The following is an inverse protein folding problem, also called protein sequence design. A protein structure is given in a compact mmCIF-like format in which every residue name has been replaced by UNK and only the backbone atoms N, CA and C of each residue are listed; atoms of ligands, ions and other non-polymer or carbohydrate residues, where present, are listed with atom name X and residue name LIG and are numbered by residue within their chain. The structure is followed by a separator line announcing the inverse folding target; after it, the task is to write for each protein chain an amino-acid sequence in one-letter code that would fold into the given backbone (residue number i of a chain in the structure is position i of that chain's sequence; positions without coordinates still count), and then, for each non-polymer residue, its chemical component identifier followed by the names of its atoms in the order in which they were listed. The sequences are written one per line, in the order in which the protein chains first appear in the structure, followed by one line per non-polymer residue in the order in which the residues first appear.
data_IF_037337421317
#
_entry.id   IF_037337421317
#
_cell.length_a   1.000
_cell.length_b   1.000
_cell.length_c   1.000
_cell.angle_alpha   90.00
_cell.angle_beta   90.00
_cell.angle_gamma   90.00
#
_symmetry.space_group_name_H-M   'P 1'
#
loop_
_entity.id
_entity.type
_entity.pdbx_description
1 polymer ?
#
# COMPACT_ATOMS: atom_id res chain seq x y z
N UNK A 1 30.89 39.81 -92.01
CA UNK A 1 31.13 40.55 -91.47
C UNK A 1 30.94 40.80 -89.41
N UNK A 2 31.27 40.47 -88.44
CA UNK A 2 32.01 40.31 -87.86
C UNK A 2 32.70 39.43 -86.70
N UNK A 3 33.44 38.92 -87.49
CA UNK A 3 34.11 37.63 -86.59
C UNK A 3 35.49 38.32 -85.48
N UNK A 4 35.11 38.87 -84.58
CA UNK A 4 36.68 39.17 -84.07
C UNK A 4 36.11 40.13 -82.22
N UNK A 5 36.27 39.48 -81.51
CA UNK A 5 36.17 40.17 -80.18
C UNK A 5 36.40 38.62 -79.00
N UNK A 6 37.58 37.85 -79.11
CA UNK A 6 37.86 37.15 -77.88
C UNK A 6 39.96 37.85 -78.19
N UNK A 7 40.19 37.74 -76.90
CA UNK A 7 41.52 37.55 -76.61
C UNK A 7 42.42 38.63 -76.21
N UNK A 8 42.22 39.53 -74.82
CA UNK A 8 42.88 39.91 -74.07
C UNK A 8 42.81 40.48 -72.61
N UNK A 9 42.38 38.93 -72.32
CA UNK A 9 42.29 39.06 -70.35
C UNK A 9 43.13 37.77 -69.88
N UNK A 10 43.42 36.72 -70.30
CA UNK A 10 44.24 35.70 -70.05
C UNK A 10 45.78 35.95 -69.82
N UNK A 11 46.55 36.67 -68.70
CA UNK A 11 47.66 36.35 -68.32
C UNK A 11 48.33 36.95 -66.67
N UNK A 12 47.26 38.03 -66.01
CA UNK A 12 47.95 38.79 -64.88
C UNK A 12 47.12 37.99 -63.42
N UNK A 13 45.93 37.29 -64.12
CA UNK A 13 44.71 37.17 -62.82
C UNK A 13 45.62 35.71 -62.00
N UNK A 14 46.35 34.92 -62.57
CA UNK A 14 46.59 33.33 -61.80
C UNK A 14 47.76 33.39 -60.89
N UNK A 15 48.62 34.49 -60.43
CA UNK A 15 49.69 34.43 -59.74
C UNK A 15 49.28 35.20 -58.30
N UNK A 16 47.75 35.44 -58.12
CA UNK A 16 47.72 36.40 -56.66
C UNK A 16 46.64 35.05 -56.24
N UNK A 17 46.43 33.99 -56.52
CA UNK A 17 44.96 33.28 -56.15
C UNK A 17 45.32 31.97 -55.67
N UNK A 18 47.06 31.38 -56.22
CA UNK A 18 47.39 30.53 -55.70
C UNK A 18 48.51 30.55 -54.06
N UNK A 19 49.07 31.78 -54.09
CA UNK A 19 49.25 32.12 -52.59
C UNK A 19 48.10 32.23 -51.40
N UNK A 20 46.68 32.85 -52.07
CA UNK A 20 45.81 32.80 -50.71
C UNK A 20 44.90 31.36 -50.69
N UNK A 21 44.63 30.45 -51.58
CA UNK A 21 44.27 29.35 -51.20
C UNK A 21 44.84 28.70 -50.52
N UNK A 22 46.70 28.08 -49.88
CA UNK A 22 47.57 27.64 -49.03
C UNK A 22 47.15 28.13 -47.68
N UNK A 23 47.13 29.45 -47.63
CA UNK A 23 46.87 29.87 -46.13
C UNK A 23 45.88 29.18 -44.95
N UNK A 24 44.70 29.02 -46.15
CA UNK A 24 42.92 29.07 -45.20
C UNK A 24 42.87 27.33 -45.35
N UNK A 25 43.89 26.33 -45.52
CA UNK A 25 43.88 25.33 -45.69
C UNK A 25 45.00 24.93 -44.17
N UNK A 26 45.71 25.51 -43.83
CA UNK A 26 46.79 25.01 -42.70
C UNK A 26 46.21 24.75 -41.46
N UNK A 27 44.94 25.63 -40.62
CA UNK A 27 44.67 25.30 -39.00
C UNK A 27 44.13 24.64 -39.45
N UNK A 28 43.19 23.59 -39.96
CA UNK A 28 42.56 22.44 -40.36
C UNK A 28 43.54 21.06 -39.68
N UNK A 29 45.09 21.30 -39.53
CA UNK A 29 46.03 20.09 -39.37
C UNK A 29 46.54 20.35 -37.65
N UNK A 30 46.42 21.10 -36.94
CA UNK A 30 46.68 21.58 -35.66
C UNK A 30 46.08 20.83 -34.40
N UNK A 31 44.87 20.54 -34.64
CA UNK A 31 43.45 20.47 -33.49
C UNK A 31 43.36 18.91 -33.59
N UNK A 32 44.04 17.73 -33.89
CA UNK A 32 43.47 16.59 -33.64
C UNK A 32 44.47 15.37 -33.67
N UNK A 33 44.77 15.65 -32.08
CA UNK A 33 45.37 14.30 -30.97
C UNK A 33 45.25 14.66 -29.47
N UNK A 34 44.52 15.59 -29.09
CA UNK A 34 44.15 15.09 -27.55
C UNK A 34 43.84 14.14 -27.39
N UNK A 35 44.02 13.11 -26.93
CA UNK A 35 43.01 12.14 -26.38
C UNK A 35 42.13 12.26 -25.56
N UNK A 36 40.92 12.13 -25.80
CA UNK A 36 39.68 12.22 -25.52
C UNK A 36 40.05 11.06 -24.17
N UNK A 37 40.01 11.80 -23.19
CA UNK A 37 39.81 10.95 -21.32
C UNK A 37 38.92 10.85 -21.50
N UNK A 38 38.74 9.37 -21.36
CA UNK A 38 37.50 8.50 -21.49
C UNK A 38 36.74 9.53 -19.92
N UNK A 39 35.34 9.65 -20.00
CA UNK A 39 34.45 10.27 -19.15
C UNK A 39 34.97 8.91 -17.43
N UNK A 40 34.55 10.13 -16.46
CA UNK A 40 34.59 9.04 -15.16
C UNK A 40 33.22 8.64 -15.16
N UNK A 41 33.13 7.66 -13.56
CA UNK A 41 32.28 7.53 -13.33
C UNK A 41 31.40 8.61 -12.42
N UNK A 42 32.06 9.81 -12.08
CA UNK A 42 31.54 10.86 -11.32
C UNK A 42 31.04 11.70 -12.15
N UNK A 43 31.26 11.88 -13.48
CA UNK A 43 31.06 12.67 -14.43
C UNK A 43 29.64 11.93 -15.20
N UNK A 44 29.26 10.71 -15.23
CA UNK A 44 27.83 9.80 -15.44
C UNK A 44 26.91 9.71 -14.51
N UNK A 45 27.76 10.24 -13.39
CA UNK A 45 26.31 10.63 -11.88
C UNK A 45 25.78 11.80 -12.54
N UNK A 46 26.96 13.10 -12.71
CA UNK A 46 26.16 14.47 -12.92
C UNK A 46 25.50 14.96 -13.94
N UNK A 47 25.73 13.93 -15.02
CA UNK A 47 25.41 14.14 -16.47
C UNK A 47 24.67 13.51 -16.95
N UNK A 48 23.33 13.33 -16.82
CA UNK A 48 22.23 12.03 -17.11
C UNK A 48 22.22 11.73 -18.62
N UNK A 49 22.56 12.99 -19.43
CA UNK A 49 22.72 12.87 -20.96
C UNK A 49 23.47 12.01 -21.36
N UNK A 50 25.10 12.39 -20.85
CA UNK A 50 26.05 11.91 -21.40
C UNK A 50 25.80 10.22 -21.32
N UNK A 51 25.22 10.05 -19.82
CA UNK A 51 25.44 8.84 -19.37
C UNK A 51 24.27 8.12 -20.46
N UNK A 52 23.03 8.29 -20.46
CA UNK A 52 22.25 7.80 -21.14
C UNK A 52 22.36 7.53 -23.01
N UNK A 53 22.96 8.28 -23.24
CA UNK A 53 23.98 8.86 -24.87
C UNK A 53 24.69 7.63 -24.72
N UNK A 54 26.10 7.51 -23.81
CA UNK A 54 26.56 6.68 -23.56
C UNK A 54 25.94 4.86 -23.77
N UNK A 55 25.09 5.02 -22.98
CA UNK A 55 24.41 3.47 -22.58
C UNK A 55 23.87 2.65 -23.94
N UNK A 56 23.22 4.19 -24.75
CA UNK A 56 22.73 3.71 -25.92
C UNK A 56 23.71 3.28 -26.76
N UNK A 57 24.91 3.92 -27.40
CA UNK A 57 26.11 3.32 -27.97
C UNK A 57 26.25 1.96 -27.30
N UNK A 58 26.91 2.00 -26.35
CA UNK A 58 26.85 0.37 -25.80
C UNK A 58 25.72 -0.47 -25.57
N UNK A 59 25.03 -0.24 -25.53
CA UNK A 59 24.11 -1.30 -25.95
C UNK A 59 23.61 -1.86 -27.38
N UNK A 60 24.72 -1.18 -28.35
CA UNK A 60 24.24 -1.55 -29.79
C UNK A 60 25.01 -2.97 -30.04
N UNK A 61 25.96 -3.07 -29.36
CA UNK A 61 27.04 -3.89 -29.25
C UNK A 61 27.82 -4.45 -28.13
N UNK A 62 26.94 -5.00 -26.87
CA UNK A 62 27.23 -5.31 -25.93
C UNK A 62 28.96 -6.14 -25.62
N UNK A 63 29.61 -6.74 -26.68
CA UNK A 63 30.23 -7.72 -26.64
C UNK A 63 31.65 -6.70 -27.16
N UNK A 64 31.75 -6.40 -27.97
CA UNK A 64 32.79 -4.75 -28.20
C UNK A 64 32.96 -4.12 -27.64
N UNK A 65 31.72 -3.58 -26.64
CA UNK A 65 32.16 -2.65 -25.64
C UNK A 65 32.65 -3.23 -24.40
N UNK A 66 32.48 -4.09 -24.16
CA UNK A 66 32.76 -5.24 -22.89
C UNK A 66 33.91 -4.35 -22.04
N UNK A 67 35.20 -4.57 -22.78
CA UNK A 67 36.15 -3.99 -22.20
C UNK A 67 36.42 -1.62 -22.42
N UNK A 68 35.48 -1.29 -22.75
CA UNK A 68 35.50 0.25 -23.05
C UNK A 68 34.61 1.22 -21.77
N UNK A 69 36.13 1.72 -21.33
CA UNK A 69 35.93 2.24 -19.51
C UNK A 69 34.75 3.79 -19.88
N UNK A 70 34.66 3.54 -20.24
CA UNK A 70 33.30 4.96 -20.57
C UNK A 70 31.89 4.14 -20.47
N UNK A 71 31.89 2.44 -21.07
CA UNK A 71 30.64 1.90 -20.79
C UNK A 71 30.76 1.11 -19.56
N UNK A 72 31.94 1.11 -19.09
CA UNK A 72 32.25 0.55 -17.55
C UNK A 72 31.50 1.78 -16.88
N UNK A 73 31.73 2.39 -16.90
CA UNK A 73 31.78 3.77 -15.80
C UNK A 73 30.06 4.16 -15.77
N UNK A 74 29.42 4.17 -17.16
CA UNK A 74 28.41 4.32 -17.42
C UNK A 74 27.30 3.49 -16.88
N UNK A 75 27.34 2.24 -17.17
CA UNK A 75 26.91 1.10 -16.91
C UNK A 75 26.85 0.97 -15.07
N UNK A 76 28.03 1.53 -14.74
CA UNK A 76 28.23 1.65 -12.85
C UNK A 76 26.79 2.65 -12.70
N UNK A 77 27.26 3.66 -12.83
CA UNK A 77 26.78 4.70 -12.48
C UNK A 77 24.99 4.82 -12.94
N UNK A 78 24.83 4.43 -14.15
CA UNK A 78 23.08 3.50 -13.99
C UNK A 78 22.61 2.46 -13.00
N UNK A 79 23.66 1.68 -12.40
CA UNK A 79 22.90 0.67 -11.68
C UNK A 79 23.57 1.16 -10.13
N UNK A 80 23.69 2.46 -10.11
CA UNK A 80 24.31 2.81 -9.03
C UNK A 80 22.79 4.13 -8.36
N UNK A 81 22.69 4.44 -9.79
CA UNK A 81 21.27 5.34 -9.59
C UNK A 81 19.98 4.28 -9.40
N UNK A 82 20.06 3.29 -10.40
CA UNK A 82 18.83 2.63 -10.06
C UNK A 82 18.91 1.99 -8.66
N UNK A 83 19.87 1.51 -7.73
CA UNK A 83 20.04 0.94 -6.95
C UNK A 83 19.76 1.97 -5.78
N UNK A 84 19.42 3.27 -6.11
CA UNK A 84 19.17 4.44 -5.05
C UNK A 84 18.09 5.12 -5.29
N UNK A 85 17.74 5.31 -6.06
CA UNK A 85 15.85 5.21 -6.64
C UNK A 85 15.20 4.15 -6.28
N UNK A 86 15.28 2.43 -5.99
CA UNK A 86 14.52 1.44 -5.82
C UNK A 86 14.56 1.80 -4.16
N UNK A 87 15.48 2.09 -3.15
CA UNK A 87 15.68 1.87 -2.11
C UNK A 87 14.67 3.60 -1.10
N UNK A 88 14.96 4.77 -2.05
CA UNK A 88 14.14 5.41 -2.28
C UNK A 88 12.24 5.29 -2.16
N UNK A 89 12.30 4.79 -3.23
CA UNK A 89 10.82 3.98 -3.38
C UNK A 89 10.66 3.02 -2.49
N UNK A 90 10.99 2.09 -1.94
CA UNK A 90 11.22 1.37 -1.06
C UNK A 90 10.75 1.58 0.61
N UNK A 91 11.51 3.10 0.84
CA UNK A 91 11.20 3.93 2.41
C UNK A 91 9.77 4.78 2.16
N UNK A 92 9.35 4.87 0.65
CA UNK A 92 7.86 5.97 0.66
C UNK A 92 7.25 5.38 1.02
N UNK A 93 7.56 3.57 0.40
CA UNK A 93 6.42 2.38 0.49
C UNK A 93 5.98 2.51 2.04
N UNK A 94 7.28 1.81 2.77
CA UNK A 94 7.27 1.95 4.29
C UNK A 94 6.64 2.78 4.79
N UNK A 95 6.57 4.05 4.86
CA UNK A 95 6.31 5.49 5.16
C UNK A 95 4.53 5.67 4.56
N UNK A 96 4.28 4.97 3.59
CA UNK A 96 2.73 4.98 3.52
C UNK A 96 1.58 3.77 4.11
N UNK A 97 2.56 2.54 4.36
CA UNK A 97 2.10 1.80 4.76
C UNK A 97 1.87 1.91 6.61
N UNK A 98 2.84 2.17 7.35
CA UNK A 98 2.97 2.75 8.37
C UNK A 98 1.34 4.17 8.53
N UNK A 99 1.30 5.00 7.81
CA UNK A 99 0.61 5.96 7.90
C UNK A 99 -1.08 4.95 7.52
N UNK A 100 -1.08 4.09 6.95
CA UNK A 100 -2.49 2.96 6.70
C UNK A 100 -2.98 2.48 7.62
N UNK A 101 -1.51 2.03 8.23
CA UNK A 101 -2.01 0.81 9.21
C UNK A 101 -2.55 2.00 10.51
N UNK A 102 -1.71 2.98 11.19
CA UNK A 102 -2.67 4.08 11.61
C UNK A 102 -3.57 4.57 11.61
N UNK A 103 -3.74 4.78 10.86
CA UNK A 103 -5.35 5.06 10.15
C UNK A 103 -6.41 4.13 10.47
N UNK A 104 -5.99 2.61 10.49
CA UNK A 104 -6.77 1.61 10.29
C UNK A 104 -6.94 1.19 12.23
N UNK A 105 -5.66 1.48 12.64
CA UNK A 105 -5.59 1.40 14.11
C UNK A 105 -6.50 2.52 14.61
N UNK A 106 -6.67 3.64 14.35
CA UNK A 106 -7.79 4.74 14.79
C UNK A 106 -8.93 4.44 14.68
N UNK A 107 -9.58 3.89 13.46
CA UNK A 107 -11.02 3.63 12.99
C UNK A 107 -11.43 2.35 13.95
N UNK A 108 -10.72 1.55 14.04
CA UNK A 108 -10.83 0.40 15.34
C UNK A 108 -10.66 0.42 16.31
N UNK A 109 -10.21 1.83 16.81
CA UNK A 109 -10.15 2.47 18.08
C UNK A 109 -11.32 3.53 18.27
N UNK A 110 -11.73 4.02 17.42
CA UNK A 110 -13.02 4.87 17.44
C UNK A 110 -14.53 4.22 17.19
N UNK A 111 -14.25 2.60 16.52
CA UNK A 111 -15.19 1.60 16.25
C UNK A 111 -15.52 0.79 17.63
N UNK A 112 -14.65 0.98 18.62
CA UNK A 112 -14.79 0.02 20.31
C UNK A 112 -15.30 1.02 20.63
N UNK A 113 -14.98 2.22 20.79
CA UNK A 113 -15.12 3.24 21.93
C UNK A 113 -16.37 3.65 21.56
N UNK A 114 -17.08 3.83 20.51
CA UNK A 114 -18.33 3.58 20.32
C UNK A 114 -19.61 2.84 20.69
N UNK A 115 -18.70 1.87 20.35
CA UNK A 115 -19.62 -0.15 21.08
C UNK A 115 -19.57 0.44 22.41
N UNK A 116 -18.67 0.89 22.91
CA UNK A 116 -18.62 0.59 24.63
C UNK A 116 -19.23 1.72 25.07
N UNK A 117 -19.70 2.30 24.32
CA UNK A 117 -20.82 3.96 24.84
C UNK A 117 -22.10 3.33 24.62
N UNK A 118 -22.42 2.67 23.38
CA UNK A 118 -24.04 2.08 23.21
C UNK A 118 -23.70 0.78 24.09
N UNK A 119 -22.78 0.26 24.35
CA UNK A 119 -23.67 -0.82 25.97
C UNK A 119 -23.69 0.42 26.96
N UNK A 120 -22.94 0.67 27.31
CA UNK A 120 -22.86 1.78 28.50
C UNK A 120 -24.60 1.76 28.73
N UNK A 121 -24.82 2.96 27.44
CA UNK A 121 -26.17 3.40 27.45
C UNK A 121 -27.04 2.46 27.47
N UNK A 122 -26.80 1.03 26.80
CA UNK A 122 -27.68 0.09 26.31
C UNK A 122 -28.72 -0.37 28.03
N UNK A 123 -27.03 -0.42 29.63
CA UNK A 123 -27.26 -0.85 30.52
C UNK A 123 -28.13 0.36 31.37
N UNK A 124 -27.53 1.62 31.43
CA UNK A 124 -28.56 2.17 31.40
C UNK A 124 -29.93 2.61 31.40
N UNK A 125 -30.09 2.17 30.18
CA UNK A 125 -31.66 2.27 30.01
C UNK A 125 -32.27 0.98 30.39
N UNK A 126 -31.45 0.21 30.41
CA UNK A 126 -32.33 -1.63 31.43
C UNK A 126 -32.22 -1.36 32.01
N UNK A 127 -31.13 -0.96 33.48
CA UNK A 127 -31.39 -0.73 34.79
C UNK A 127 -32.50 0.58 34.76
N UNK A 128 -32.63 1.74 34.48
CA UNK A 128 -33.90 2.30 34.51
C UNK A 128 -35.40 1.39 34.68
N UNK A 129 -35.36 0.91 33.29
CA UNK A 129 -36.44 0.16 32.67
C UNK A 129 -37.18 -1.12 34.72
N UNK A 130 -35.92 -1.83 34.38
CA UNK A 130 -35.90 -2.61 35.49
C UNK A 130 -36.45 -2.03 36.94
N UNK A 131 -35.66 -1.07 37.25
CA UNK A 131 -36.23 -0.22 38.44
C UNK A 131 -37.67 0.50 38.29
N UNK A 132 -38.12 0.70 37.56
CA UNK A 132 -39.58 1.21 36.91
C UNK A 132 -41.18 0.18 36.96
N UNK A 133 -40.21 -1.33 36.84
CA UNK A 133 -41.13 -2.38 36.72
C UNK A 133 -40.79 -2.68 38.22
N UNK A 134 -39.80 -2.80 38.77
CA UNK A 134 -39.70 -3.19 40.26
C UNK A 134 -40.56 -2.10 41.06
N UNK A 135 -40.53 -1.00 40.84
CA UNK A 135 -41.74 0.06 41.52
C UNK A 135 -42.62 -0.32 41.59
N UNK A 136 -43.30 -0.43 40.48
CA UNK A 136 -44.44 -1.13 39.67
C UNK A 136 -45.11 -2.64 40.98
N UNK A 137 -44.17 -3.06 41.05
CA UNK A 137 -44.10 -4.55 41.93
C UNK A 137 -44.51 -4.31 43.39
N UNK A 138 -43.90 -3.41 43.79
CA UNK A 138 -43.92 -2.65 45.48
C UNK A 138 -45.01 -2.26 45.48
N UNK A 139 -45.49 -1.00 44.76
CA UNK A 139 -46.58 -0.60 44.78
C UNK A 139 -48.14 -1.66 44.80
N UNK A 140 -48.06 -2.57 44.12
CA UNK A 140 -48.82 -3.61 43.92
C UNK A 140 -49.14 -4.42 45.33
N UNK A 141 -47.81 -4.75 45.69
CA UNK A 141 -47.76 -5.46 46.76
C UNK A 141 -48.45 -4.89 47.95
N UNK A 142 -47.93 -3.24 48.13
CA UNK A 142 -48.90 -3.18 49.12
C UNK A 142 -50.19 -2.33 49.01
N UNK A 143 -50.45 -2.46 48.15
CA UNK A 143 -52.18 -2.34 47.89
C UNK A 143 -52.79 -3.53 48.19
N UNK A 144 -52.15 -4.76 48.02
CA UNK A 144 -52.57 -6.10 48.54
C UNK A 144 -52.45 -6.39 49.89
N UNK A 145 -51.76 -5.99 50.31
CA UNK A 145 -51.36 -5.69 51.74
C UNK A 145 -52.30 -4.56 52.94
N UNK A 146 -52.80 -3.75 52.10
CA UNK A 146 -53.76 -3.05 52.59
C UNK A 146 -55.32 -3.68 52.39
N UNK A 147 -55.55 -4.48 51.26
CA UNK A 147 -56.84 -5.19 51.28
C UNK A 147 -56.56 -6.76 52.11
N UNK A 148 -55.84 -6.99 52.62
CA UNK A 148 -56.01 -8.15 53.32
C UNK A 148 -56.13 -7.77 54.91
N UNK A 149 -57.80 -7.74 55.14
CA UNK A 149 -58.49 -6.94 56.37
C UNK A 149 -57.63 -8.36 57.18
N UNK A 150 -56.97 -8.47 58.13
CA UNK A 150 -56.44 -9.39 59.26
C UNK A 150 -57.66 -10.41 59.58
N UNK A 151 -57.64 -11.41 58.75
CA UNK A 151 -58.38 -12.68 59.12
C UNK A 151 -58.51 -12.45 60.90
N UNK A 152 -59.63 -11.89 61.43
CA UNK A 152 -59.93 -11.92 62.72
C UNK A 152 -59.16 -13.20 63.18
N UNK A 153 -58.85 -13.42 64.23
CA UNK A 153 -58.30 -14.14 65.07
C UNK A 153 -59.10 -15.69 65.46
N UNK A 154 -60.15 -15.40 65.13
CA UNK A 154 -61.06 -16.54 65.46
C UNK A 154 -61.33 -17.40 64.39
N UNK A 155 -60.73 -17.43 63.24
CA UNK A 155 -60.34 -18.38 61.87
C UNK A 155 -59.09 -19.08 61.85
N UNK A 156 -58.39 -19.04 62.87
CA UNK A 156 -56.98 -19.98 62.56
C UNK A 156 -57.86 -21.24 63.88
N UNK A 157 -58.53 -21.74 63.53
CA UNK A 157 -58.76 -23.18 63.95
C UNK A 157 -57.71 -24.14 62.98
N UNK A 158 -57.02 -24.77 63.87
CA UNK A 158 -56.20 -25.79 63.54
C UNK A 158 -56.41 -26.31 62.68
N UNK A 159 -55.80 -26.05 61.04
CA UNK A 159 -55.91 -27.32 60.19
C UNK A 159 -54.92 -28.56 60.48
N UNK A 160 -55.39 -29.54 60.84
CA UNK A 160 -54.97 -30.50 61.41
C UNK A 160 -54.20 -30.96 59.53
N UNK A 161 -52.96 -31.09 59.31
CA UNK A 161 -52.63 -31.78 57.98
C UNK A 161 -52.87 -33.14 58.24
N UNK A 162 -53.33 -33.65 57.99
CA UNK A 162 -53.55 -35.38 57.51
C UNK A 162 -52.53 -35.72 57.94
N UNK A 163 -51.76 -36.98 59.06
CA UNK A 163 -50.83 -37.58 58.39
C UNK A 163 -50.02 -38.15 57.57
N UNK A 164 -51.01 -38.31 56.28
CA UNK A 164 -50.74 -38.69 54.84
C UNK A 164 -50.75 -37.37 53.80
N UNK A 165 -50.73 -36.34 54.66
CA UNK A 165 -50.21 -34.77 53.45
C UNK A 165 -48.58 -34.99 53.17
N UNK A 166 -48.50 -35.98 52.17
CA UNK A 166 -46.97 -35.69 51.72
C UNK A 166 -47.27 -34.68 50.67
N UNK A 167 -46.09 -33.39 51.25
CA UNK A 167 -46.06 -32.73 50.69
C UNK A 167 -45.27 -32.83 49.27
N UNK A 168 -46.33 -33.17 48.44
CA UNK A 168 -45.82 -32.98 46.63
C UNK A 168 -45.28 -31.89 46.58
N UNK A 169 -44.83 -31.13 46.38
CA UNK A 169 -43.74 -30.13 46.06
C UNK A 169 -43.91 -30.82 44.15
N UNK A 170 -45.05 -29.95 43.51
CA UNK A 170 -44.77 -29.96 42.49
C UNK A 170 -43.37 -30.06 41.50
N UNK A 171 -43.01 -30.86 41.25
CA UNK A 171 -41.81 -30.94 40.56
C UNK A 171 -42.12 -30.84 39.21
N UNK A 172 -41.80 -29.08 39.53
CA UNK A 172 -41.66 -28.28 38.32
C UNK A 172 -40.24 -28.73 37.43
N UNK A 173 -40.94 -29.72 36.34
CA UNK A 173 -40.54 -30.19 35.28
C UNK A 173 -40.02 -29.14 34.24
N UNK A 174 -38.68 -28.98 34.37
CA UNK A 174 -38.14 -27.97 33.26
C UNK A 174 -38.04 -28.55 32.39
N UNK A 175 -38.72 -27.92 30.97
CA UNK A 175 -38.94 -28.18 29.68
C UNK A 175 -37.81 -28.69 29.28
N UNK A 176 -37.50 -29.53 28.47
CA UNK A 176 -36.39 -30.55 27.70
C UNK A 176 -34.90 -29.30 27.07
N UNK A 177 -36.06 -28.54 26.92
CA UNK A 177 -35.11 -27.06 26.31
C UNK A 177 -34.36 -26.17 26.84
N UNK A 178 -34.60 -26.54 28.22
CA UNK A 178 -33.68 -25.88 29.03
C UNK A 178 -32.02 -26.21 29.89
N UNK A 179 -32.12 -27.85 28.82
CA UNK A 179 -30.51 -28.45 28.33
C UNK A 179 -29.69 -27.83 27.15
N UNK A 180 -29.94 -27.46 27.04
CA UNK A 180 -29.21 -26.62 25.64
C UNK A 180 -28.54 -25.25 26.53
N UNK A 181 -27.65 -24.84 27.41
CA UNK A 181 -26.40 -24.01 27.03
C UNK A 181 -25.89 -24.26 25.79
N UNK A 182 -26.24 -24.26 24.66
CA UNK A 182 -25.98 -23.76 23.49
C UNK A 182 -24.35 -23.16 23.50
N UNK A 183 -23.30 -23.83 23.75
CA UNK A 183 -21.86 -23.22 23.17
C UNK A 183 -22.25 -22.21 21.97
N UNK A 184 -22.00 -21.13 22.54
CA UNK A 184 -21.89 -19.82 21.90
C UNK A 184 -20.77 -19.78 20.53
N UNK A 185 -21.47 -20.56 19.42
CA UNK A 185 -20.56 -21.22 18.34
C UNK A 185 -19.62 -19.70 18.33
N UNK A 186 -18.73 -20.37 18.24
CA UNK A 186 -17.22 -19.09 18.06
C UNK A 186 -17.52 -18.48 16.53
N UNK A 187 -16.88 -17.31 16.89
CA UNK A 187 -17.45 -16.30 16.50
C UNK A 187 -16.54 -16.87 15.02
N UNK A 188 -17.25 -17.83 14.23
CA UNK A 188 -16.82 -17.99 12.43
C UNK A 188 -15.96 -16.87 12.23
N UNK A 189 -14.87 -16.78 12.30
CA UNK A 189 -13.94 -16.13 11.58
C UNK A 189 -14.43 -16.13 9.61
N UNK A 190 -15.38 -15.17 9.21
CA UNK A 190 -15.96 -15.12 7.88
C UNK A 190 -14.83 -15.22 7.09
N UNK A 191 -14.53 -16.26 6.01
CA UNK A 191 -13.56 -15.99 4.99
C UNK A 191 -13.73 -14.40 4.14
N UNK A 192 -12.54 -13.73 4.77
CA UNK A 192 -12.51 -12.68 4.30
C UNK A 192 -11.98 -12.92 3.18
N UNK A 193 -13.58 -13.32 2.47
CA UNK A 193 -13.44 -13.39 0.65
C UNK A 193 -12.31 -12.29 -0.09
N UNK A 194 -10.93 -12.00 0.10
CA UNK A 194 -10.38 -11.00 -0.56
C UNK A 194 -10.71 -11.21 -2.25
N UNK A 195 -11.11 -10.06 -2.91
CA UNK A 195 -11.89 -10.73 -3.97
C UNK A 195 -10.46 -11.23 -4.90
N UNK A 196 -10.86 -11.85 -5.32
CA UNK A 196 -10.09 -12.47 -6.33
C UNK A 196 -9.96 -11.87 -7.33
N UNK A 197 -8.87 -10.78 -7.72
CA UNK A 197 -8.85 -9.97 -8.73
C UNK A 197 -8.31 -8.46 -8.80
N UNK A 198 -7.52 -8.33 -7.53
CA UNK A 198 -6.37 -7.09 -8.16
C UNK A 198 -5.58 -7.72 -9.15
N UNK A 199 -6.16 -7.94 -10.50
CA UNK A 199 -4.92 -7.89 -11.49
C UNK A 199 -3.60 -7.33 -11.34
N UNK A 200 -2.88 -7.67 -10.73
CA UNK A 200 -1.77 -7.41 -10.76
C UNK A 200 -0.80 -7.47 -12.23
N UNK A 201 -1.47 -6.26 -12.85
CA UNK A 201 -0.65 -5.93 -14.38
C UNK A 201 0.30 -5.63 -13.78
N UNK A 202 1.46 -6.77 -14.19
CA UNK A 202 2.73 -7.09 -14.35
C UNK A 202 2.86 -6.61 -16.05
N UNK A 203 2.98 -4.97 -16.03
CA UNK A 203 3.33 -4.62 -17.39
C UNK A 203 4.81 -4.42 -17.16
N UNK A 204 5.90 -5.37 -16.70
CA UNK A 204 7.12 -5.71 -16.63
C UNK A 204 7.31 -6.75 -17.64
N UNK A 205 7.35 -6.26 -19.04
CA UNK A 205 7.76 -7.14 -20.54
C UNK A 205 9.11 -7.76 -20.10
N UNK A 206 9.11 -8.52 -20.13
CA UNK A 206 10.60 -9.95 -20.46
C UNK A 206 11.00 -9.92 -21.30
N UNK A 207 10.89 -8.83 -22.98
CA UNK A 207 11.30 -9.75 -24.18
C UNK A 207 13.12 -10.06 -23.67
N UNK A 208 13.38 -11.13 -23.31
CA UNK A 208 14.36 -12.78 -24.25
C UNK A 208 15.10 -12.10 -25.52
N UNK A 209 16.24 -12.45 -25.21
CA UNK A 209 17.24 -12.54 -26.52
C UNK A 209 18.84 -13.30 -25.68
N UNK A 210 18.16 -14.16 -26.30
CA UNK A 210 19.50 -15.06 -26.56
C UNK A 210 20.88 -15.43 -25.24
N UNK A 211 21.01 -16.74 -24.74
CA UNK A 211 21.19 -18.05 -25.32
C UNK A 211 22.95 -17.71 -25.75
N UNK A 212 23.83 -17.96 -24.89
CA UNK A 212 25.35 -18.47 -25.13
C UNK A 212 25.99 -19.69 -24.37
N UNK A 213 26.22 -20.71 -24.13
CA UNK A 213 26.61 -21.90 -23.89
C UNK A 213 28.03 -21.77 -25.01
N UNK A 214 29.17 -22.14 -24.17
CA UNK A 214 30.34 -22.42 -24.80
C UNK A 214 31.47 -22.31 -24.44
N UNK A 215 32.03 -23.35 -23.65
CA UNK A 215 33.27 -24.21 -23.36
C UNK A 215 33.65 -23.35 -21.88
#
# INVERSE_FOLDING_TARGET
MVVRYIAVFGAKALRRGVLLSLVLIAPHLAGCSAEIRPRSFMQFMDDSIAREGTLARCNQDREATAGDAECINARRAASTLAARADEELREQREANSDVLRAAVRDREGYAQAAARRAEAAAQVTADAEFEAQWRVAQENVQATQLGYAEPSAATLDFIELPPSASVALPYVQLPASARRLELVPEPMLGEISLPAGIEYRDNANPTTGAAGSGS
#
